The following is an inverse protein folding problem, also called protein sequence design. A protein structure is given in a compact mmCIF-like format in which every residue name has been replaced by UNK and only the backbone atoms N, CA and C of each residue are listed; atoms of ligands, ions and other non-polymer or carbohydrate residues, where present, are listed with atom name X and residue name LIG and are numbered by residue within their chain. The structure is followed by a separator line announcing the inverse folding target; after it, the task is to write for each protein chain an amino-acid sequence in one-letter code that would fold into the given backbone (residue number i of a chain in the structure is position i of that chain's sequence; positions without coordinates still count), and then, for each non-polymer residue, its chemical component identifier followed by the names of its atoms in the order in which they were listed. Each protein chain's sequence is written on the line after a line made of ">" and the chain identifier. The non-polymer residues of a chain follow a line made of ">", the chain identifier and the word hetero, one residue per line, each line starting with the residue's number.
data_IF_895776375156
#
_entry.id   IF_895776375156
#
_cell.length_a   1.000
_cell.length_b   1.000
_cell.length_c   1.000
_cell.angle_alpha   90.00
_cell.angle_beta   90.00
_cell.angle_gamma   90.00
#
_symmetry.space_group_name_H-M   'P 1'
#
loop_
_entity.id
_entity.type
_entity.pdbx_description
1 polymer ?
#
# COMPACT_ATOMS: atom_id res chain seq x y z
N UNK A 1 39.96 20.27 9.16
CA UNK A 1 38.61 20.85 9.28
C UNK A 1 37.94 20.34 7.98
N UNK A 2 39.02 20.50 7.02
CA UNK A 2 38.76 20.04 5.21
C UNK A 2 37.87 18.47 5.13
N UNK A 3 38.16 18.03 5.55
CA UNK A 3 37.26 16.01 5.98
C UNK A 3 36.23 16.55 6.80
N UNK A 4 35.65 17.06 7.47
CA UNK A 4 34.50 17.11 7.91
C UNK A 4 33.61 17.45 7.07
N UNK A 5 33.84 18.54 6.32
CA UNK A 5 33.05 19.25 5.59
C UNK A 5 32.75 18.53 4.09
N UNK A 6 33.31 17.88 3.71
CA UNK A 6 33.60 16.87 2.76
C UNK A 6 32.65 15.92 2.81
N UNK A 7 32.65 15.21 4.18
CA UNK A 7 31.43 14.04 4.48
C UNK A 7 30.29 14.31 4.49
N UNK A 8 30.15 15.92 5.20
CA UNK A 8 28.61 16.16 5.28
C UNK A 8 27.93 16.87 3.83
N UNK A 9 29.06 17.03 3.02
CA UNK A 9 28.70 16.88 1.93
C UNK A 9 28.48 15.54 0.81
N UNK A 10 29.03 14.72 1.03
CA UNK A 10 28.71 13.84 0.44
C UNK A 10 27.26 13.24 1.02
N UNK A 11 27.48 13.07 2.10
CA UNK A 11 26.00 12.45 2.85
C UNK A 11 24.87 13.05 2.27
N UNK A 12 24.71 14.39 2.24
CA UNK A 12 23.79 15.09 1.48
C UNK A 12 23.31 14.90 0.33
N UNK A 13 24.74 14.49 -0.51
CA UNK A 13 24.06 14.40 -1.84
C UNK A 13 23.63 12.90 -2.06
N UNK A 14 24.21 11.70 -1.09
CA UNK A 14 23.50 10.74 -1.50
C UNK A 14 22.53 10.63 -1.16
N UNK A 15 21.68 11.08 0.32
CA UNK A 15 20.49 11.08 0.18
C UNK A 15 19.44 11.95 -0.59
N UNK A 16 19.77 13.03 -1.22
CA UNK A 16 19.46 13.41 -2.28
C UNK A 16 19.14 12.63 -3.51
N UNK A 17 19.91 11.85 -4.10
CA UNK A 17 19.62 11.18 -5.31
C UNK A 17 19.32 9.88 -4.76
N UNK A 18 19.29 9.45 -3.78
CA UNK A 18 18.42 7.82 -3.00
C UNK A 18 16.83 8.29 -3.25
N UNK A 19 16.44 9.82 -2.35
CA UNK A 19 15.44 10.58 -2.67
C UNK A 19 14.58 10.89 -4.27
N UNK A 20 15.40 11.02 -5.19
CA UNK A 20 15.39 11.17 -6.76
C UNK A 20 15.07 9.68 -7.33
N UNK A 21 15.64 8.67 -6.85
CA UNK A 21 15.42 7.17 -7.21
C UNK A 21 14.04 7.01 -6.88
N UNK A 22 13.71 7.40 -5.65
CA UNK A 22 12.41 7.08 -4.85
C UNK A 22 11.04 7.57 -5.35
N UNK A 23 11.39 8.99 -5.72
CA UNK A 23 10.51 9.66 -6.20
C UNK A 23 9.78 9.25 -7.41
N UNK A 24 10.83 8.58 -8.67
CA UNK A 24 10.61 8.15 -9.50
C UNK A 24 10.44 7.06 -10.08
N UNK A 25 10.80 6.02 -8.81
CA UNK A 25 10.25 4.76 -8.80
C UNK A 25 8.64 4.96 -8.40
N UNK A 26 7.71 5.64 -7.21
CA UNK A 26 6.83 5.73 -7.17
C UNK A 26 5.92 6.58 -7.73
N UNK A 27 6.22 7.68 -9.29
CA UNK A 27 6.02 8.08 -9.89
C UNK A 27 5.45 7.17 -11.21
N UNK A 28 6.34 6.33 -11.44
CA UNK A 28 5.73 4.74 -11.94
C UNK A 28 4.80 3.86 -11.65
N UNK A 29 5.00 3.86 -10.15
CA UNK A 29 3.82 3.10 -9.16
C UNK A 29 2.33 3.45 -9.74
N UNK A 30 2.64 4.95 -9.39
CA UNK A 30 1.03 5.95 -9.25
C UNK A 30 0.36 5.78 -10.76
N UNK A 31 1.51 5.63 -12.03
CA UNK A 31 0.67 5.87 -13.52
C UNK A 31 0.25 4.30 -13.67
N UNK A 32 0.73 3.04 -13.12
CA UNK A 32 0.38 1.96 -13.15
C UNK A 32 -1.05 1.68 -12.08
N UNK A 33 -1.30 2.70 -11.18
CA UNK A 33 -2.08 2.80 -10.15
C UNK A 33 -3.43 3.47 -11.00
N UNK A 34 -3.17 4.82 -11.90
CA UNK A 34 -4.11 5.60 -12.59
C UNK A 34 -4.73 4.70 -13.51
N UNK A 35 -4.02 3.90 -14.28
CA UNK A 35 -4.32 3.25 -15.72
C UNK A 35 -5.19 2.09 -15.04
N UNK A 36 -4.87 1.29 -13.88
CA UNK A 36 -5.51 0.27 -13.25
C UNK A 36 -7.10 1.11 -12.74
N UNK A 37 -7.32 2.33 -12.35
CA UNK A 37 -8.38 3.25 -11.87
C UNK A 37 -9.30 2.94 -13.18
N UNK A 38 -8.31 3.69 -14.12
CA UNK A 38 -9.36 4.47 -15.74
C UNK A 38 -9.78 2.71 -16.21
N UNK A 39 -9.61 1.68 -16.54
CA UNK A 39 -9.42 0.25 -16.71
C UNK A 39 -10.69 0.08 -15.67
N UNK A 40 -10.52 0.07 -14.76
CA UNK A 40 -11.77 -0.39 -13.42
C UNK A 40 -12.68 0.54 -13.97
N UNK A 41 -12.94 1.59 -14.23
CA UNK A 41 -14.43 2.48 -14.23
C UNK A 41 -14.84 2.47 -15.64
N UNK A 42 -13.86 2.23 -16.98
CA UNK A 42 -14.48 1.60 -18.28
C UNK A 42 -15.57 0.43 -18.03
N UNK A 43 -15.24 -0.71 -17.07
CA UNK A 43 -15.60 -2.02 -17.32
C UNK A 43 -16.77 -1.53 -16.82
N UNK A 44 -16.96 -0.72 -15.85
CA UNK A 44 -18.58 -0.75 -14.94
C UNK A 44 -19.48 0.47 -16.25
N UNK A 45 -18.81 1.01 -17.04
CA UNK A 45 -19.48 2.49 -17.48
C UNK A 45 -19.65 1.84 -19.07
N UNK A 46 -18.62 1.88 -19.90
CA UNK A 46 -18.92 2.02 -21.16
C UNK A 46 -18.39 0.33 -22.06
N UNK A 47 -17.25 -0.02 -21.19
CA UNK A 47 -17.16 -1.54 -21.83
C UNK A 47 -18.46 -2.50 -21.98
N UNK A 48 -18.41 -2.98 -23.54
CA UNK A 48 -18.98 -4.28 -24.05
C UNK A 48 -19.13 -5.15 -23.55
N UNK A 49 -20.19 -6.00 -23.14
CA UNK A 49 -20.46 -7.20 -22.20
C UNK A 49 -19.04 -8.05 -22.83
N UNK A 50 -19.03 -8.52 -23.91
CA UNK A 50 -17.87 -9.29 -25.08
C UNK A 50 -16.31 -9.14 -24.61
N UNK A 51 -16.02 -7.98 -23.98
CA UNK A 51 -14.83 -7.83 -23.41
C UNK A 51 -14.18 -8.20 -22.27
N UNK A 52 -15.43 -8.82 -21.35
CA UNK A 52 -15.20 -8.94 -19.98
C UNK A 52 -13.80 -9.84 -19.12
N UNK A 53 -13.29 -10.84 -20.74
CA UNK A 53 -12.20 -11.94 -20.35
C UNK A 53 -11.15 -10.64 -20.59
N UNK A 54 -10.95 -9.98 -21.31
CA UNK A 54 -9.86 -9.00 -21.78
C UNK A 54 -9.18 -8.47 -21.35
N UNK A 55 -10.44 -7.52 -20.19
CA UNK A 55 -10.22 -6.62 -19.46
C UNK A 55 -10.16 -7.05 -18.01
N UNK A 56 -10.16 -8.60 -17.94
CA UNK A 56 -10.34 -9.28 -16.49
C UNK A 56 -8.51 -9.15 -16.65
N UNK A 57 -7.66 -9.83 -18.11
CA UNK A 57 -6.54 -10.11 -18.15
C UNK A 57 -5.73 -9.00 -18.04
N UNK A 58 -6.00 -7.92 -18.10
CA UNK A 58 -5.47 -6.27 -18.51
C UNK A 58 -4.99 -5.92 -16.56
N UNK A 59 -6.54 -5.75 -16.28
CA UNK A 59 -5.98 -5.90 -14.74
C UNK A 59 -5.25 -6.35 -14.09
N UNK A 60 -5.60 -7.74 -14.38
CA UNK A 60 -4.36 -9.34 -13.65
C UNK A 60 -2.72 -8.61 -13.76
N UNK A 61 -2.88 -8.38 -14.76
CA UNK A 61 -1.53 -8.29 -15.95
C UNK A 61 -0.84 -6.72 -14.92
N UNK A 62 -1.44 -5.73 -14.95
CA UNK A 62 -0.99 -4.84 -14.72
C UNK A 62 -1.05 -4.29 -13.03
N UNK A 63 -2.33 -5.43 -12.37
CA UNK A 63 -2.21 -5.49 -11.14
C UNK A 63 -0.97 -6.17 -10.29
N UNK A 64 -0.12 -7.26 -11.12
CA UNK A 64 0.86 -8.29 -10.54
C UNK A 64 1.93 -7.01 -10.78
N UNK A 65 2.14 -6.09 -12.06
CA UNK A 65 3.37 -5.37 -12.53
C UNK A 65 3.13 -4.37 -10.97
N UNK A 66 2.14 -3.78 -10.78
CA UNK A 66 2.07 -2.96 -9.69
C UNK A 66 2.62 -2.95 -8.28
N UNK A 67 2.05 -5.14 -8.14
CA UNK A 67 2.44 -5.08 -7.13
C UNK A 67 3.78 -5.45 -7.12
N UNK A 68 4.69 -6.11 -8.16
CA UNK A 68 6.21 -5.98 -8.03
C UNK A 68 7.39 -4.76 -8.01
N UNK A 69 6.54 -3.77 -8.17
CA UNK A 69 6.74 -2.58 -8.38
C UNK A 69 7.01 -2.26 -7.32
N UNK A 70 5.59 -2.31 -6.05
CA UNK A 70 5.56 -1.79 -5.14
C UNK A 70 6.30 -2.28 -3.69
N UNK A 71 6.45 -3.87 -4.05
CA UNK A 71 7.17 -4.35 -3.06
C UNK A 71 8.39 -4.77 -3.17
N UNK A 72 9.22 -4.14 -4.27
CA UNK A 72 10.49 -4.45 -4.85
C UNK A 72 11.50 -3.92 -3.27
N UNK A 73 12.68 -4.76 -3.04
CA UNK A 73 13.69 -4.62 -2.08
C UNK A 73 14.25 -3.03 -2.31
N UNK A 74 14.32 -2.65 -3.88
CA UNK A 74 15.18 -1.30 -3.43
C UNK A 74 14.19 -0.22 -3.39
N UNK A 75 12.95 -0.17 -2.84
CA UNK A 75 12.74 0.79 -1.63
C UNK A 75 12.97 0.97 -0.83
N UNK A 76 13.31 -0.52 0.01
CA UNK A 76 13.70 -0.77 1.59
C UNK A 76 15.20 0.05 1.60
N UNK A 77 15.61 -0.52 0.15
CA UNK A 77 17.53 0.23 0.09
C UNK A 77 17.57 1.60 -0.03
N UNK A 78 16.53 2.02 -0.88
CA UNK A 78 16.96 3.48 -1.23
C UNK A 78 15.97 4.58 0.39
N UNK A 79 15.00 3.77 0.73
CA UNK A 79 14.48 4.23 2.22
C UNK A 79 15.32 4.33 3.59
N UNK A 80 16.67 3.35 3.30
CA UNK A 80 17.66 3.22 4.32
C UNK A 80 18.55 4.40 4.09
N UNK A 81 18.68 4.46 2.64
CA UNK A 81 20.04 5.91 2.10
C UNK A 81 19.66 7.19 2.64
N UNK A 82 17.97 7.35 3.02
CA UNK A 82 17.48 8.78 2.98
C UNK A 82 17.41 9.01 4.37
N UNK A 83 18.75 10.22 4.44
CA UNK A 83 18.41 11.05 6.03
C UNK A 83 17.57 12.21 6.06
N UNK A 84 16.12 12.26 6.73
CA UNK A 84 15.18 12.83 7.04
C UNK A 84 15.80 14.12 6.86
N UNK A 85 17.02 14.89 7.62
CA UNK A 85 17.38 15.93 7.96
C UNK A 85 17.83 16.82 7.18
N UNK A 86 18.14 16.06 5.86
CA UNK A 86 18.42 16.74 4.58
C UNK A 86 17.47 17.16 3.84
N UNK A 87 16.03 16.58 3.62
CA UNK A 87 15.07 16.46 3.09
C UNK A 87 14.11 18.10 3.44
N UNK A 88 13.33 18.33 2.37
CA UNK A 88 12.20 19.18 2.45
C UNK A 88 11.08 18.98 3.81
N UNK A 89 10.31 20.10 4.22
CA UNK A 89 8.99 19.43 4.80
C UNK A 89 8.36 18.50 4.03
N UNK A 90 8.25 18.86 2.50
CA UNK A 90 7.06 18.06 1.74
C UNK A 90 8.03 16.58 1.40
N UNK A 91 9.33 16.59 1.23
CA UNK A 91 10.08 15.80 0.51
C UNK A 91 9.67 14.37 2.13
N UNK A 92 10.16 15.07 2.96
CA UNK A 92 10.14 14.18 4.66
C UNK A 92 8.36 13.64 4.89
N UNK A 93 7.35 14.12 4.04
CA UNK A 93 6.12 13.77 4.08
C UNK A 93 5.66 12.37 2.82
N UNK A 94 6.47 12.87 1.75
CA UNK A 94 6.60 11.95 0.63
C UNK A 94 7.35 10.88 1.38
N UNK A 95 8.70 10.22 1.96
CA UNK A 95 9.18 9.36 2.04
C UNK A 95 8.05 8.69 3.27
N UNK A 96 7.75 9.51 4.00
CA UNK A 96 7.02 8.20 5.26
C UNK A 96 5.26 7.83 4.19
N UNK A 97 5.15 8.48 3.77
CA UNK A 97 3.84 7.78 3.10
C UNK A 97 4.38 6.94 2.28
N UNK A 98 5.38 6.82 1.71
CA UNK A 98 6.09 5.52 0.95
C UNK A 98 6.27 4.73 1.38
N UNK A 99 6.76 4.52 2.58
CA UNK A 99 7.23 3.86 4.07
C UNK A 99 6.05 3.16 4.43
N UNK A 100 5.17 4.05 3.91
CA UNK A 100 3.72 3.33 4.72
C UNK A 100 3.02 2.43 3.69
N UNK A 101 3.12 2.82 2.48
CA UNK A 101 2.37 1.91 1.28
C UNK A 101 3.50 0.63 0.88
N UNK A 102 5.01 0.81 0.80
CA UNK A 102 5.65 -0.03 0.93
C UNK A 102 5.50 -1.79 1.94
N UNK A 103 5.52 -0.44 3.43
CA UNK A 103 5.37 -1.94 4.55
C UNK A 103 4.15 -2.18 4.61
N UNK A 104 3.10 -1.60 3.79
CA UNK A 104 1.27 -2.39 3.89
C UNK A 104 1.56 -3.21 2.67
N UNK A 105 2.16 -3.09 1.74
CA UNK A 105 2.24 -3.64 0.67
C UNK A 105 2.82 -5.28 1.02
N UNK A 106 3.95 -5.26 1.50
CA UNK A 106 4.80 -6.80 2.18
C UNK A 106 4.46 -7.15 3.15
N UNK A 107 3.41 -6.48 3.78
CA UNK A 107 3.01 -7.13 5.07
C UNK A 107 2.43 -8.19 5.48
N UNK A 108 2.12 -8.78 4.12
CA UNK A 108 0.86 -9.52 4.15
C UNK A 108 1.58 -11.01 3.48
N UNK A 109 1.68 -12.15 3.77
CA UNK A 109 2.11 -13.24 2.98
C UNK A 109 1.24 -13.72 1.64
N UNK A 110 1.75 -14.30 0.68
CA UNK A 110 1.20 -14.78 -0.59
C UNK A 110 0.02 -15.37 -0.59
N UNK A 111 0.18 -16.27 0.64
CA UNK A 111 -1.21 -17.54 1.21
C UNK A 111 -2.27 -16.95 1.42
N UNK A 112 -2.17 -15.76 2.13
CA UNK A 112 -3.16 -14.94 3.06
C UNK A 112 -4.01 -14.37 1.69
N UNK A 113 -2.77 -13.63 0.72
CA UNK A 113 -3.65 -12.87 -0.08
C UNK A 113 -4.41 -13.53 -1.55
N UNK A 114 -4.00 -14.20 -1.64
CA UNK A 114 -4.45 -15.86 -2.35
C UNK A 114 -5.92 -16.59 -1.47
N UNK A 115 -5.63 -16.08 -0.61
CA UNK A 115 -7.13 -17.28 0.29
C UNK A 115 -8.28 -16.11 -0.15
N UNK A 116 -7.57 -14.68 0.13
CA UNK A 116 -8.42 -13.89 0.49
C UNK A 116 -9.19 -13.44 -0.86
N UNK A 117 -8.07 -13.65 -2.03
CA UNK A 117 -8.57 -13.26 -3.12
C UNK A 117 -9.76 -14.79 -3.68
N UNK A 118 -9.94 -15.77 -3.17
CA UNK A 118 -10.57 -17.00 -3.96
C UNK A 118 -12.10 -16.61 -2.74
N UNK A 119 -11.51 -16.44 -1.40
CA UNK A 119 -12.48 -16.14 -0.63
C UNK A 119 -13.95 -14.73 -1.29
N UNK A 120 -13.32 -13.84 -1.24
CA UNK A 120 -13.77 -12.73 -1.81
C UNK A 120 -14.46 -12.95 -3.57
N UNK A 121 -14.00 -13.97 -4.45
CA UNK A 121 -15.05 -14.17 -5.65
C UNK A 121 -15.74 -14.97 -5.47
N UNK A 122 -15.60 -16.21 -4.31
CA UNK A 122 -16.70 -16.79 -3.67
C UNK A 122 -18.00 -16.02 -3.30
N UNK A 123 -17.78 -15.53 -2.54
CA UNK A 123 -18.70 -14.71 -1.86
C UNK A 123 -19.55 -13.73 -2.77
N UNK A 124 -18.36 -12.97 -3.47
CA UNK A 124 -19.65 -12.11 -4.61
C UNK A 124 -20.10 -12.94 -5.53
N UNK A 125 -20.06 -14.25 -5.81
CA UNK A 125 -20.66 -15.02 -7.09
C UNK A 125 -21.86 -15.73 -6.71
N UNK A 126 -22.11 -15.89 -5.07
CA UNK A 126 -23.11 -16.25 -4.38
C UNK A 126 -23.99 -14.85 -4.02
N UNK A 127 -23.27 -13.98 -3.67
CA UNK A 127 -24.01 -12.74 -3.46
C UNK A 127 -24.89 -11.97 -4.83
N UNK A 128 -24.34 -12.49 -6.51
CA UNK A 128 -25.26 -11.92 -7.00
C UNK A 128 -26.57 -13.07 -7.01
N UNK A 129 -26.34 -13.51 -7.05
CA UNK A 129 -27.64 -14.55 -6.77
C UNK A 129 -28.16 -14.33 -5.69
N UNK A 130 -27.81 -14.15 -4.70
CA UNK A 130 -28.76 -14.03 -3.49
C UNK A 130 -29.33 -12.83 -3.02
N UNK A 131 -28.90 -11.81 -4.06
CA UNK A 131 -29.14 -10.77 -4.06
C UNK A 131 -30.54 -10.70 -5.45
N UNK A 132 -30.25 -11.66 -5.92
CA UNK A 132 -31.28 -11.39 -7.27
C UNK A 132 -32.29 -12.03 -6.46
N UNK A 133 -32.22 -13.03 -5.50
CA UNK A 133 -33.20 -13.98 -5.23
C UNK A 133 -33.92 -13.78 -3.95
N UNK A 134 -33.20 -12.82 -3.20
CA UNK A 134 -33.22 -12.09 -2.36
C UNK A 134 -33.23 -12.97 -0.85
N UNK A 135 -32.01 -13.72 -1.06
CA UNK A 135 -31.74 -14.85 0.07
C UNK A 135 -30.90 -14.69 0.61
N UNK A 136 -30.31 -13.67 1.66
CA UNK A 136 -29.51 -13.42 2.35
C UNK A 136 -28.88 -14.67 3.18
N UNK A 137 -29.82 -15.92 3.65
CA UNK A 137 -29.25 -17.23 3.84
C UNK A 137 -27.73 -17.67 3.22
N UNK A 138 -28.24 -17.93 1.75
CA UNK A 138 -27.29 -18.15 0.81
C UNK A 138 -25.74 -17.28 0.89
N UNK A 139 -25.63 -16.08 1.08
CA UNK A 139 -24.25 -15.46 1.57
C UNK A 139 -23.39 -15.61 3.10
N UNK A 140 -24.40 -15.72 3.55
CA UNK A 140 -24.22 -16.24 5.52
C UNK A 140 -22.41 -17.13 5.54
N UNK A 141 -22.50 -17.85 5.19
CA UNK A 141 -21.18 -18.96 5.20
C UNK A 141 -20.10 -18.11 4.28
N UNK A 142 -20.38 -17.97 2.70
CA UNK A 142 -19.10 -17.38 2.03
C UNK A 142 -19.03 -15.74 2.99
N UNK A 143 -19.91 -15.22 3.18
CA UNK A 143 -19.55 -13.80 3.85
C UNK A 143 -18.83 -13.85 4.95
N UNK A 144 -19.37 -15.24 5.96
CA UNK A 144 -17.90 -15.54 7.26
C UNK A 144 -16.76 -15.96 6.97
N UNK A 145 -16.58 -17.00 6.15
CA UNK A 145 -15.31 -17.00 5.75
C UNK A 145 -14.52 -15.78 5.10
N UNK A 146 -14.69 -15.04 4.45
CA UNK A 146 -14.61 -13.42 4.10
C UNK A 146 -13.80 -12.89 4.90
N UNK A 147 -14.71 -12.72 5.92
CA UNK A 147 -14.49 -11.56 7.15
C UNK A 147 -13.59 -12.55 8.01
N UNK A 148 -13.42 -13.84 8.32
CA UNK A 148 -12.43 -14.31 9.13
C UNK A 148 -10.73 -13.97 8.65
N UNK A 149 -10.92 -14.27 6.68
CA UNK A 149 -9.60 -13.38 6.34
C UNK A 149 -9.56 -12.48 6.44
N UNK A 150 -10.49 -11.30 6.37
CA UNK A 150 -10.49 -10.11 6.60
C UNK A 150 -9.49 -9.48 7.96
N UNK A 151 -10.50 -10.04 8.99
CA UNK A 151 -9.67 -10.14 10.17
C UNK A 151 -8.23 -10.60 10.19
N UNK A 152 -8.17 -11.28 10.06
CA UNK A 152 -6.36 -12.17 9.97
C UNK A 152 -5.86 -11.14 8.78
N UNK A 153 -5.67 -10.56 8.00
CA UNK A 153 -5.23 -9.44 7.07
C UNK A 153 -4.98 -7.94 7.73
N UNK A 154 -6.32 -7.63 8.97
CA UNK A 154 -6.32 -6.56 9.43
C UNK A 154 -5.43 -6.99 10.92
N UNK A 155 -5.84 -8.29 11.79
CA UNK A 155 -4.49 -8.30 13.05
C UNK A 155 -2.68 -7.95 12.12
N UNK A 156 -2.50 -9.04 11.21
CA UNK A 156 -1.07 -8.79 10.23
C UNK A 156 -0.62 -7.14 10.09
N UNK A 157 -1.42 -6.96 9.75
CA UNK A 157 -1.25 -5.23 9.15
C UNK A 157 -0.96 -4.39 10.53
N UNK A 158 -1.86 -4.74 11.76
CA UNK A 158 -2.02 -3.90 13.10
C UNK A 158 -0.67 -4.54 13.72
N UNK A 159 -0.34 -5.50 13.68
CA UNK A 159 1.20 -5.81 14.12
C UNK A 159 2.37 -5.12 13.56
N UNK A 160 2.50 -5.31 11.98
CA UNK A 160 3.40 -4.21 11.14
C UNK A 160 3.45 -3.29 10.95
N UNK A 161 2.23 -2.28 10.97
CA UNK A 161 1.85 -0.82 11.48
C UNK A 161 1.97 -0.16 12.31
N UNK A 162 1.30 -0.49 13.22
CA UNK A 162 0.96 -0.03 14.42
C UNK A 162 1.96 -0.23 15.78
N UNK A 163 2.51 -1.09 15.26
CA UNK A 163 4.24 -1.21 16.91
C UNK A 163 4.91 -0.70 16.25
N UNK A 164 5.05 0.10 15.02
CA UNK A 164 6.25 1.09 14.56
C UNK A 164 5.79 2.93 15.34
N UNK A 165 4.49 2.87 14.57
CA UNK A 165 4.47 4.05 15.66
C UNK A 165 4.08 4.65 16.21
N UNK A 166 3.74 3.95 17.55
CA UNK A 166 3.62 4.00 19.25
C UNK A 166 5.46 4.66 19.23
N UNK A 167 6.39 4.09 19.07
CA UNK A 167 7.39 4.51 19.37
C UNK A 167 8.10 5.94 18.42
N UNK A 168 7.66 6.37 17.47
CA UNK A 168 7.81 7.25 17.06
C UNK A 168 7.51 8.68 17.85
N UNK A 169 5.98 8.67 18.17
CA UNK A 169 5.37 9.42 18.79
C UNK A 169 5.74 9.93 19.97
N UNK A 170 6.25 9.10 20.90
CA UNK A 170 6.78 9.07 22.23
C UNK A 170 8.12 9.73 22.49
N UNK A 171 8.52 10.14 21.28
CA UNK A 171 9.84 10.48 21.60
C UNK A 171 10.17 12.13 21.22
N UNK A 172 8.71 12.58 20.35
CA UNK A 172 8.77 14.06 20.65
C UNK A 172 7.80 14.74 21.25
N UNK A 173 7.80 14.55 22.42
CA UNK A 173 6.22 14.79 23.14
C UNK A 173 6.94 15.33 24.30
N UNK A 174 7.50 16.77 24.09
CA UNK A 174 7.62 17.50 25.13
C UNK A 174 5.83 17.71 26.40
N UNK A 175 5.83 17.04 27.69
CA UNK A 175 4.50 17.75 28.59
C UNK A 175 4.40 18.59 28.41
N UNK A 176 3.01 19.26 27.62
CA UNK A 176 2.34 20.45 27.90
C UNK A 176 1.54 20.44 29.40
N UNK A 177 2.13 21.76 30.20
CA UNK A 177 1.64 21.79 31.12
C UNK A 177 0.22 21.80 31.43
N UNK A 178 -0.70 21.20 31.94
CA UNK A 178 -2.17 20.99 31.96
C UNK A 178 -2.52 22.23 32.95
N UNK A 179 -3.45 23.00 32.39
CA UNK A 179 -3.34 24.40 33.00
C UNK A 179 -5.22 23.69 34.12
N UNK A 180 -5.18 23.86 34.84
CA UNK A 180 -6.06 23.28 36.34
C UNK A 180 -7.46 24.37 36.30
N UNK A 181 -8.49 23.68 35.72
CA UNK A 181 -9.47 24.59 35.84
C UNK A 181 -10.28 23.71 37.61
#
# INVERSE_FOLDING_TARGET
>A
MSYITTELTTGSMETLEAYRKLEKKFKRISSLSDALALLSWDSQTIMPSGASEVRAEQLATLSVLRHEEVTSNLISDLLAKIDSEVLTGWQRANVREIERVHKNATALSPEIIDAHSRARHNCETVWRTARRDNRFDLVVDPLGELLEITKEIAAVKAVSLICNHMTRYSMNMNPVPRQKT
#
